data_IF_962089000029
#
_entry.id   IF_962089000029
#
_cell.length_a   1.000
_cell.length_b   1.000
_cell.length_c   1.000
_cell.angle_alpha   90.00
_cell.angle_beta   90.00
_cell.angle_gamma   90.00
#
_symmetry.space_group_name_H-M   'P 1'
#
loop_
_entity.id
_entity.type
_entity.pdbx_description
1 polymer ?
#
# COMPACT_ATOMS: atom_id res chain seq x y z
N UNK A 1 18.63 9.56 4.03
CA UNK A 1 18.27 10.61 3.30
C UNK A 1 16.77 10.43 2.46
N UNK A 2 16.62 9.16 1.73
CA UNK A 2 15.27 9.05 1.00
C UNK A 2 14.26 8.84 2.43
N UNK A 3 14.58 8.40 2.92
CA UNK A 3 13.55 8.34 4.14
C UNK A 3 12.74 9.40 4.88
N UNK A 4 13.57 10.41 5.05
CA UNK A 4 13.17 12.09 5.15
C UNK A 4 11.99 11.91 3.88
N UNK A 5 12.06 12.02 2.90
CA UNK A 5 11.38 12.51 1.46
C UNK A 5 9.83 11.23 1.77
N UNK A 6 10.02 10.27 1.53
CA UNK A 6 9.22 9.31 2.05
C UNK A 6 8.19 9.50 3.21
N UNK A 7 8.56 9.85 4.67
CA UNK A 7 7.84 9.77 5.57
C UNK A 7 7.13 11.48 5.29
N UNK A 8 8.02 12.57 4.72
CA UNK A 8 6.91 13.59 4.27
C UNK A 8 5.98 13.36 3.32
N UNK A 9 5.93 12.82 2.25
CA UNK A 9 4.79 12.01 1.14
C UNK A 9 3.98 11.53 1.94
N UNK A 10 4.14 10.16 2.87
CA UNK A 10 3.54 9.90 3.77
C UNK A 10 2.19 10.86 4.59
N UNK A 11 3.22 11.96 5.60
CA UNK A 11 2.33 12.28 6.41
C UNK A 11 1.68 13.49 5.51
N UNK A 12 1.80 13.92 4.44
CA UNK A 12 1.42 14.74 2.98
C UNK A 12 0.00 13.97 2.69
N UNK A 13 -0.23 12.55 2.77
CA UNK A 13 -1.52 12.13 2.47
C UNK A 13 -2.51 12.94 3.19
N UNK A 14 -3.73 12.76 2.16
CA UNK A 14 -4.78 13.83 3.06
C UNK A 14 -5.78 13.47 3.91
N UNK A 15 -5.76 12.17 4.18
CA UNK A 15 -6.31 11.41 5.16
C UNK A 15 -5.80 10.36 5.87
N UNK A 16 -5.93 9.63 6.94
CA UNK A 16 -5.14 8.68 8.02
C UNK A 16 -5.70 7.26 7.14
N UNK A 17 -6.88 6.70 6.59
CA UNK A 17 -7.48 5.78 5.85
C UNK A 17 -6.66 5.75 4.43
N UNK A 18 -5.87 6.63 3.72
CA UNK A 18 -5.08 6.49 2.53
C UNK A 18 -3.30 6.20 3.06
N UNK A 19 -3.18 6.60 4.35
CA UNK A 19 -2.17 6.12 4.86
C UNK A 19 -2.43 4.47 5.44
N UNK A 20 -3.15 4.00 5.76
CA UNK A 20 -3.27 2.88 6.27
C UNK A 20 -3.26 1.31 4.79
N UNK A 21 -3.99 2.55 3.82
CA UNK A 21 -3.88 1.61 2.49
C UNK A 21 -2.69 1.25 2.05
N UNK A 22 -1.61 2.62 2.26
CA UNK A 22 -0.55 2.43 1.68
C UNK A 22 0.53 1.75 2.83
N UNK A 23 -0.04 1.71 3.97
CA UNK A 23 0.94 0.54 4.79
C UNK A 23 0.53 -0.59 5.13
N UNK A 24 -0.65 -1.03 4.39
CA UNK A 24 -0.57 -2.03 3.77
C UNK A 24 0.35 -3.31 2.79
N UNK A 25 0.74 -2.92 2.15
CA UNK A 25 1.57 -2.83 1.12
C UNK A 25 2.90 -3.89 1.55
N UNK A 26 3.46 -3.73 3.27
CA UNK A 26 4.15 -4.05 3.68
C UNK A 26 3.79 -5.42 4.25
N UNK A 27 2.68 -5.86 3.48
CA UNK A 27 2.51 -7.17 3.99
C UNK A 27 2.57 -8.01 2.32
N UNK A 28 2.61 -7.27 1.11
CA UNK A 28 3.43 -8.45 0.12
C UNK A 28 4.43 -8.23 -0.13
N UNK A 29 5.29 -9.30 -0.76
CA UNK A 29 6.72 -9.11 -1.17
C UNK A 29 7.28 -8.41 -2.26
N UNK A 30 7.88 -7.80 -1.99
CA UNK A 30 9.00 -6.65 -2.82
C UNK A 30 8.91 -6.87 -4.47
N UNK A 31 9.24 -5.66 -5.01
CA UNK A 31 8.84 -6.34 -6.55
C UNK A 31 7.03 -6.56 -7.38
N UNK A 32 6.56 -7.24 -5.83
CA UNK A 32 5.13 -8.14 -6.83
C UNK A 32 4.16 -7.25 -7.25
N UNK A 33 3.88 -7.65 -8.52
CA UNK A 33 2.79 -6.83 -9.18
C UNK A 33 1.40 -7.63 -8.20
N UNK A 34 0.87 -6.60 -7.71
CA UNK A 34 -0.31 -6.41 -7.18
C UNK A 34 -1.76 -6.20 -8.32
N UNK A 35 -2.73 -7.21 -8.22
CA UNK A 35 -3.70 -7.35 -9.11
C UNK A 35 -5.01 -6.11 -7.97
N UNK A 36 -5.05 -4.94 -8.21
CA UNK A 36 -5.49 -3.99 -8.07
C UNK A 36 -7.40 -4.15 -7.72
N UNK A 37 -8.30 -4.84 -8.20
CA UNK A 37 -9.44 -5.48 -7.85
C UNK A 37 -8.86 -6.30 -6.97
N UNK A 38 -8.43 -7.13 -6.46
CA UNK A 38 -7.94 -7.90 -4.82
C UNK A 38 -7.80 -6.89 -4.33
N UNK A 39 -6.21 -6.14 -4.33
CA UNK A 39 -6.07 -5.40 -3.50
C UNK A 39 -7.11 -4.40 -2.71
N UNK A 40 -8.44 -3.86 -3.28
CA UNK A 40 -9.79 -3.05 -3.07
C UNK A 40 -10.46 -4.47 -2.08
N UNK A 41 -10.52 -5.74 -2.39
CA UNK A 41 -11.74 -6.21 -1.68
C UNK A 41 -10.80 -6.47 -0.18
N UNK A 42 -9.35 -6.51 -0.47
CA UNK A 42 -8.64 -6.44 1.27
C UNK A 42 -9.01 -5.26 1.60
N UNK A 43 -8.17 -3.88 1.10
CA UNK A 43 -9.07 -2.61 1.96
C UNK A 43 -10.33 -2.07 2.31
N UNK A 44 -11.69 -3.45 2.16
CA UNK A 44 -12.68 -3.05 1.97
C UNK A 44 -12.80 -4.46 3.68
N UNK A 45 -12.25 -5.47 3.42
CA UNK A 45 -12.04 -6.01 4.57
C UNK A 45 -11.56 -5.82 5.92
N UNK A 46 -10.21 -5.16 5.62
CA UNK A 46 -10.12 -4.43 6.55
C UNK A 46 -10.56 -3.47 7.07
N UNK A 47 -11.57 -2.73 6.46
CA UNK A 47 -12.29 -1.68 6.84
C UNK A 47 -11.81 -0.15 6.78
N UNK A 48 -10.19 0.06 5.63
CA UNK A 48 -9.76 0.80 5.61
C UNK A 48 -10.55 2.01 4.58
N UNK A 49 -11.64 1.34 4.25
CA UNK A 49 -12.46 2.88 3.00
C UNK A 49 -13.57 3.05 4.15
N UNK A 50 -13.80 4.32 3.87
CA UNK A 50 -14.39 4.94 4.95
C UNK A 50 -15.91 4.86 4.37
N UNK A 51 -17.22 4.97 4.40
CA UNK A 51 -18.10 5.11 3.81
C UNK A 51 -18.37 6.17 3.67
N UNK A 52 -18.68 6.55 2.24
CA UNK A 52 -18.56 8.28 1.90
C UNK A 52 -19.99 8.29 1.19
N UNK A 53 -20.92 9.43 1.76
CA UNK A 53 -22.19 9.71 1.03
C UNK A 53 -21.72 9.64 -0.62
N UNK A 54 -22.30 8.85 -1.34
CA UNK A 54 -22.66 9.35 -2.94
C UNK A 54 -21.86 8.83 -3.64
N UNK A 55 -20.89 7.45 -3.04
CA UNK A 55 -19.84 6.66 -3.35
C UNK A 55 -19.74 5.52 -3.20
N UNK A 56 -19.43 4.23 -4.08
CA UNK A 56 -19.24 2.77 -3.01
C UNK A 56 -18.30 3.02 -2.73
N UNK A 57 -17.83 1.84 -1.51
CA UNK A 57 -16.44 1.51 -1.15
C UNK A 57 -15.37 1.49 -1.96
N UNK A 58 -15.41 0.64 -3.12
CA UNK A 58 -14.85 0.34 -4.54
C UNK A 58 -14.04 1.38 -5.18
N UNK A 59 -15.47 2.17 -5.51
CA UNK A 59 -14.73 4.22 -6.20
C UNK A 59 -13.77 4.54 -5.35
N UNK A 60 -14.85 4.63 -4.00
CA UNK A 60 -13.33 5.18 -2.97
C UNK A 60 -11.93 4.37 -3.12
N UNK A 61 -11.97 3.46 -2.88
CA UNK A 61 -10.92 2.44 -2.72
C UNK A 61 -9.63 2.58 -4.03
N UNK A 62 -10.79 3.23 -5.37
CA UNK A 62 -10.25 3.00 -6.99
C UNK A 62 -9.44 4.49 -7.25
N UNK A 63 -10.32 5.46 -6.07
CA UNK A 63 -9.71 6.48 -5.87
C UNK A 63 -8.36 6.98 -5.24
N UNK A 64 -7.95 6.01 -4.24
CA UNK A 64 -7.18 5.64 -3.28
C UNK A 64 -5.75 5.30 -4.04
N UNK A 65 -6.01 4.20 -4.94
CA UNK A 65 -4.88 3.49 -5.82
C UNK A 65 -4.35 4.66 -6.86
N UNK A 66 -5.33 5.69 -7.40
CA UNK A 66 -5.24 6.48 -8.31
C UNK A 66 -4.29 7.65 -7.72
N UNK A 67 -4.57 8.27 -6.25
CA UNK A 67 -3.98 8.98 -5.96
C UNK A 67 -2.38 8.98 -5.22
N UNK A 68 -2.29 7.16 -4.90
CA UNK A 68 -0.93 6.85 -4.60
C UNK A 68 -0.25 6.98 -6.09
N UNK A 69 -0.46 6.39 -7.22
CA UNK A 69 0.16 6.40 -8.23
C UNK A 69 0.72 7.87 -8.73
N UNK A 70 -0.47 8.87 -8.30
CA UNK A 70 -0.27 10.30 -9.23
C UNK A 70 0.57 11.39 -7.74
N UNK A 71 1.49 10.60 -6.99
CA UNK A 71 1.99 10.82 -5.82
C UNK A 71 3.18 10.10 -5.76
N UNK A 72 3.33 9.09 -7.05
CA UNK A 72 4.56 8.41 -7.26
C UNK A 72 4.47 7.54 -6.01
N UNK A 73 3.61 7.11 -5.02
CA UNK A 73 4.28 5.88 -4.24
C UNK A 73 4.13 4.69 -4.79
N UNK A 74 3.23 4.36 -5.76
CA UNK A 74 3.14 2.99 -6.62
C UNK A 74 3.17 3.14 -7.50
N UNK A 75 4.25 2.33 -8.40
CA UNK A 75 4.19 2.55 -10.02
C UNK A 75 2.70 1.41 -10.22
N UNK A 76 2.40 2.08 -11.43
CA UNK A 76 1.14 1.48 -12.18
C UNK A 76 2.08 0.83 -13.60
N UNK A 77 2.05 -0.60 -13.57
CA UNK A 77 2.29 -1.66 -14.77
C UNK A 77 0.77 -1.85 -14.97
N UNK A 78 -0.15 -1.91 -15.30
CA UNK A 78 -0.88 -2.43 -16.43
C UNK A 78 -2.71 -1.31 -16.24
N UNK A 79 -2.96 -1.32 -17.03
CA UNK A 79 -4.67 -0.91 -16.94
C UNK A 79 -5.12 -1.35 -17.74
N UNK A 80 -6.71 -1.32 -17.62
CA UNK A 80 -7.49 -2.05 -17.98
C UNK A 80 -7.32 -1.52 -19.72
N UNK A 81 -8.11 -2.54 -20.43
CA UNK A 81 -8.31 -1.91 -22.01
C UNK A 81 -9.45 -1.44 -22.46
N UNK A 82 -10.41 -2.37 -21.53
CA UNK A 82 -12.07 -2.05 -21.66
C UNK A 82 -12.45 -0.74 -21.03
N UNK A 83 -11.72 -0.05 -19.72
CA UNK A 83 -12.12 0.78 -19.01
C UNK A 83 -11.23 1.55 -19.08
N UNK A 84 -9.86 1.62 -19.41
CA UNK A 84 -8.63 2.61 -18.89
C UNK A 84 -8.07 2.28 -17.38
N UNK A 85 -9.06 1.91 -16.19
CA UNK A 85 -8.75 1.89 -14.85
C UNK A 85 -6.93 1.08 -14.76
N UNK A 86 -6.85 1.36 -13.49
CA UNK A 86 -5.38 0.63 -13.20
C UNK A 86 -5.47 -0.06 -12.82
N UNK A 87 -4.97 -1.60 -13.55
CA UNK A 87 -5.75 -3.20 -13.41
C UNK A 87 -4.26 -3.79 -12.49
N UNK A 88 -2.75 -2.92 -12.49
CA UNK A 88 -1.60 -3.65 -11.86
C UNK A 88 -1.05 -2.76 -11.50
N UNK A 89 -0.19 -2.82 -10.15
CA UNK A 89 0.36 -2.27 -9.36
C UNK A 89 1.75 -2.74 -9.12
N UNK A 90 2.82 -2.09 -8.22
CA UNK A 90 3.76 -2.38 -8.16
C UNK A 90 4.44 -1.34 -6.97
N UNK A 91 5.07 -2.04 -5.64
CA UNK A 91 5.84 -0.80 -4.89
C UNK A 91 7.45 -1.19 -5.02
N UNK A 92 7.80 0.48 -5.12
CA UNK A 92 9.28 0.48 -5.51
C UNK A 92 9.83 -0.49 -3.98
N UNK A 93 11.00 -0.96 -4.30
CA UNK A 93 12.08 -1.46 -2.74
C UNK A 93 12.10 -0.39 -1.79
N UNK A 94 12.64 0.68 -2.26
CA UNK A 94 12.46 1.63 -1.33
C UNK A 94 11.76 2.16 -0.35
N UNK A 95 10.74 2.12 -1.03
CA UNK A 95 9.43 1.97 -0.42
C UNK A 95 8.35 1.00 0.42
N UNK A 96 8.71 -0.08 -0.45
CA UNK A 96 8.05 -1.44 0.32
C UNK A 96 9.11 -1.46 1.75
N UNK A 97 10.65 -0.95 1.52
CA UNK A 97 11.40 -1.13 3.11
C UNK A 97 10.58 -0.40 4.02
N UNK A 98 10.61 0.99 3.63
CA UNK A 98 9.82 1.93 4.31
C UNK A 98 8.86 1.82 5.20
N UNK A 99 7.59 0.94 4.20
CA UNK A 99 6.25 0.86 4.55
C UNK A 99 6.36 -0.39 5.75
N UNK A 100 7.65 -1.34 5.94
CA UNK A 100 7.44 -2.35 6.59
C UNK A 100 7.94 -1.76 7.88
N UNK A 101 9.58 -1.04 7.66
CA UNK A 101 9.67 0.09 8.71
C UNK A 101 8.69 0.24 9.87
N UNK A 102 7.96 1.24 9.00
CA UNK A 102 6.59 2.46 9.46
C UNK A 102 5.72 1.27 10.06
N UNK A 103 4.86 0.37 9.48
CA UNK A 103 4.48 -0.72 9.74
C UNK A 103 4.55 -1.60 11.24
N UNK A 104 6.03 -1.25 11.59
CA UNK A 104 6.04 -2.46 12.47
C UNK A 104 6.38 -1.34 14.07
N UNK A 105 6.84 -0.06 13.62
CA UNK A 105 6.96 1.47 14.74
C UNK A 105 5.50 1.75 14.68
N UNK A 106 4.50 1.66 14.10
CA UNK A 106 2.75 1.95 14.23
C UNK A 106 1.85 1.00 14.62
N UNK A 107 2.68 -0.62 14.82
CA UNK A 107 2.14 -1.32 15.43
C UNK A 107 0.98 -2.07 14.43
N UNK A 108 0.79 -1.79 13.10
CA UNK A 108 0.21 -2.30 12.28
C UNK A 108 0.37 -3.63 11.62
N UNK A 109 1.62 -3.94 12.02
CA UNK A 109 2.16 -5.25 11.31
C UNK A 109 3.07 -6.27 12.36
N UNK A 110 2.79 -7.08 12.97
CA UNK A 110 3.18 -8.15 13.64
C UNK A 110 4.26 -8.51 13.03
N UNK A 111 5.63 -8.37 12.51
CA UNK A 111 6.35 -9.36 11.53
C UNK A 111 7.58 -9.79 12.87
N UNK A 112 7.19 -10.63 12.95
CA UNK A 112 7.83 -12.29 14.03
C UNK A 112 9.21 -12.13 13.20
N UNK A 113 10.41 -11.20 13.57
CA UNK A 113 11.16 -11.23 12.51
C UNK A 113 11.73 -12.86 12.63
N UNK A 114 11.30 -14.15 12.17
CA UNK A 114 12.34 -15.07 12.17
C UNK A 114 13.30 -15.08 11.10
N UNK A 115 15.01 -14.18 11.32
CA UNK A 115 15.99 -14.91 10.96
C UNK A 115 17.01 -14.88 11.92
N UNK A 116 17.17 -16.15 12.01
CA UNK A 116 18.62 -17.09 12.11
C UNK A 116 18.87 -17.19 13.38
N UNK A 117 19.06 -18.53 14.77
CA UNK A 117 20.07 -19.05 15.49
C UNK A 117 19.68 -20.26 14.89
N UNK A 118 20.44 -21.46 13.95
CA UNK A 118 20.80 -22.46 14.12
C UNK A 118 21.81 -23.00 13.50
N UNK A 119 23.28 -22.03 13.88
CA UNK A 119 24.33 -22.45 13.65
C UNK A 119 24.63 -22.83 14.89
N UNK A 120 25.01 -24.24 15.20
CA UNK A 120 25.78 -24.63 16.66
C UNK A 120 25.22 -25.98 16.77
N UNK A 121 25.30 -26.91 16.19
CA UNK A 121 26.18 -28.14 16.57
C UNK A 121 26.89 -28.98 15.43
#
# INVERSE_FOLDING_TARGET
MMSVILARSYKDLPNHHLRSCLLYFAAFPEDYEIYVPDLIEFWIAESFIPHTPNHTLEETARSYVTELAQRSLVQVVGRSTAYGWIERIRIHDILHDWCIQEARQDGFLDTSNKTADQAGA
#
